data_IF_834440999732
#
_entry.id   IF_834440999732
#
_cell.length_a   1.000
_cell.length_b   1.000
_cell.length_c   1.000
_cell.angle_alpha   90.00
_cell.angle_beta   90.00
_cell.angle_gamma   90.00
#
_symmetry.space_group_name_H-M   'P 1'
#
loop_
_entity.id
_entity.type
_entity.pdbx_description
1 polymer ?
#
# COMPACT_ATOMS: atom_id res chain seq x y z
N UNK A 1 4.62 3.84 42.18
CA UNK A 1 4.45 4.40 40.88
C UNK A 1 5.36 3.79 39.83
N UNK A 2 4.32 2.78 38.87
CA UNK A 2 5.67 2.53 37.85
C UNK A 2 6.01 3.45 36.95
N UNK A 3 7.09 3.80 36.47
CA UNK A 3 7.37 4.67 35.71
C UNK A 3 7.45 4.19 34.36
N UNK A 4 5.78 4.59 33.72
CA UNK A 4 5.44 4.01 32.05
C UNK A 4 6.83 4.70 31.01
N UNK A 5 7.82 3.85 30.90
CA UNK A 5 8.71 4.58 29.57
C UNK A 5 7.90 4.41 28.74
N UNK A 6 7.84 5.48 27.51
CA UNK A 6 7.23 5.74 26.32
C UNK A 6 8.19 5.28 25.51
N UNK A 7 8.41 4.59 24.80
CA UNK A 7 9.10 4.09 24.04
C UNK A 7 8.77 4.57 22.28
N UNK A 8 9.12 5.27 21.75
CA UNK A 8 9.39 5.80 20.25
C UNK A 8 9.64 4.72 19.69
N UNK A 9 9.34 4.27 18.30
CA UNK A 9 10.05 3.09 17.59
C UNK A 9 9.16 3.66 16.18
N UNK A 10 10.20 3.23 14.88
CA UNK A 10 9.59 3.33 13.85
C UNK A 10 9.71 1.74 13.23
N UNK A 11 8.86 1.48 11.97
CA UNK A 11 8.86 0.17 11.68
C UNK A 11 8.82 0.26 9.88
N UNK A 12 9.59 -0.03 9.09
CA UNK A 12 9.58 -0.02 7.60
C UNK A 12 9.54 -1.45 6.94
N UNK A 13 8.07 -1.35 6.18
CA UNK A 13 7.50 -2.61 5.47
C UNK A 13 7.49 -2.37 4.29
N UNK A 14 8.70 -3.24 3.48
CA UNK A 14 8.59 -3.10 2.04
C UNK A 14 8.01 -4.43 1.50
N UNK A 15 7.28 -4.32 0.39
CA UNK A 15 6.47 -5.31 -0.11
C UNK A 15 6.83 -5.59 -1.50
N UNK A 16 7.26 -6.78 -1.55
CA UNK A 16 8.18 -7.64 -2.93
C UNK A 16 6.74 -7.81 -4.00
N UNK A 17 5.97 -8.19 -3.35
CA UNK A 17 4.76 -8.91 -4.08
C UNK A 17 4.44 -7.94 -5.29
N UNK A 18 3.99 -6.71 -5.24
CA UNK A 18 3.59 -5.75 -6.38
C UNK A 18 4.58 -6.32 -7.64
N UNK A 19 5.78 -6.40 -7.38
CA UNK A 19 7.14 -6.25 -8.48
C UNK A 19 6.77 -6.80 -9.97
N UNK A 20 7.16 -6.39 -11.11
CA UNK A 20 7.03 -6.68 -12.17
C UNK A 20 7.30 -8.52 -12.28
N UNK A 21 6.75 -9.46 -12.98
CA UNK A 21 6.92 -10.80 -13.11
C UNK A 21 6.00 -11.56 -11.54
N UNK A 22 5.38 -11.01 -10.78
CA UNK A 22 5.06 -11.68 -10.02
C UNK A 22 2.95 -11.49 -10.21
N UNK A 23 2.35 -12.63 -9.55
CA UNK A 23 1.22 -12.39 -9.31
C UNK A 23 0.59 -12.73 -8.01
N UNK A 24 -0.65 -12.23 -7.54
CA UNK A 24 -0.99 -12.53 -6.33
C UNK A 24 -0.92 -14.24 -5.79
N UNK A 25 -0.23 -13.87 -4.50
CA UNK A 25 -0.21 -15.41 -3.89
C UNK A 25 -1.41 -15.79 -3.27
N UNK A 26 -2.40 -14.91 -3.04
CA UNK A 26 -3.34 -15.20 -2.51
C UNK A 26 -5.03 -14.69 -3.01
N UNK A 27 -5.14 -13.30 -3.19
CA UNK A 27 -6.19 -12.73 -3.34
C UNK A 27 -6.56 -12.64 -4.99
N UNK A 28 -7.39 -12.98 -5.70
CA UNK A 28 -6.95 -12.95 -6.91
C UNK A 28 -8.71 -11.83 -7.24
N UNK A 29 -8.26 -10.95 -8.06
CA UNK A 29 -9.40 -10.02 -8.70
C UNK A 29 -10.22 -10.36 -9.06
N UNK A 30 -11.08 -10.12 -9.44
CA UNK A 30 -12.84 -10.91 -9.73
C UNK A 30 -12.43 -12.40 -10.27
N UNK A 31 -12.70 -12.68 -11.70
CA UNK A 31 -11.89 -13.64 -12.30
C UNK A 31 -10.53 -14.49 -12.05
N UNK A 32 -10.09 -13.24 -11.67
CA UNK A 32 -8.44 -13.70 -11.53
C UNK A 32 -7.37 -14.16 -13.10
N UNK A 33 -7.97 -13.48 -14.02
CA UNK A 33 -7.21 -13.52 -15.17
C UNK A 33 -6.15 -12.53 -15.60
N UNK A 34 -6.24 -11.83 -14.57
CA UNK A 34 -5.30 -10.65 -14.65
C UNK A 34 -4.49 -10.15 -13.99
N UNK A 35 -3.01 -10.61 -13.93
CA UNK A 35 -2.02 -10.73 -12.76
C UNK A 35 -1.77 -9.39 -12.19
N UNK A 36 -2.07 -8.17 -13.12
CA UNK A 36 -1.56 -6.98 -12.65
C UNK A 36 -2.79 -6.33 -11.55
N UNK A 37 -3.87 -7.05 -11.69
CA UNK A 37 -5.24 -6.86 -10.74
C UNK A 37 -5.19 -7.59 -9.92
N UNK A 38 -4.48 -8.54 -9.57
CA UNK A 38 -4.63 -9.20 -8.88
C UNK A 38 -3.64 -9.07 -7.75
N UNK A 39 -2.36 -8.76 -7.71
CA UNK A 39 -1.38 -8.65 -6.94
C UNK A 39 -1.86 -7.35 -6.36
N UNK A 40 -2.30 -6.01 -7.61
CA UNK A 40 -2.90 -4.74 -6.54
C UNK A 40 -3.89 -5.01 -5.76
N UNK A 41 -4.79 -5.85 -6.35
CA UNK A 41 -6.14 -6.37 -5.16
C UNK A 41 -5.42 -6.93 -3.81
N UNK A 42 -4.63 -7.54 -4.17
CA UNK A 42 -3.98 -8.32 -2.61
C UNK A 42 -3.67 -7.58 -1.85
N UNK A 43 -2.59 -7.00 -2.70
CA UNK A 43 -1.97 -5.56 -1.16
C UNK A 43 -2.52 -4.71 -0.78
N UNK A 44 -3.74 -4.11 -1.63
CA UNK A 44 -4.89 -3.03 -1.06
C UNK A 44 -5.68 -3.60 -0.44
N UNK A 45 -5.88 -5.19 -0.06
CA UNK A 45 -6.43 -5.41 0.97
C UNK A 45 -5.45 -5.79 2.14
N UNK A 46 -4.53 -6.54 2.18
CA UNK A 46 -3.46 -6.34 3.59
C UNK A 46 -2.68 -5.06 3.90
N UNK A 47 -3.19 -4.20 3.22
CA UNK A 47 -3.01 -2.68 3.56
C UNK A 47 -4.48 -2.36 4.57
N UNK A 48 -5.20 -3.10 3.79
CA UNK A 48 -6.87 -2.67 4.81
C UNK A 48 -6.65 -3.21 5.99
N UNK A 49 -6.19 -4.68 6.00
CA UNK A 49 -6.29 -5.19 7.19
C UNK A 49 -5.62 -4.74 8.20
N UNK A 50 -4.13 -4.22 7.96
CA UNK A 50 -3.50 -4.00 8.30
C UNK A 50 -3.65 -2.23 9.07
N UNK A 51 -4.50 -1.41 8.37
CA UNK A 51 -5.61 -0.13 8.93
C UNK A 51 -6.40 -0.59 9.72
N UNK A 52 -6.81 -1.69 9.40
CA UNK A 52 -7.81 -1.81 10.34
C UNK A 52 -7.67 -2.54 11.66
N UNK A 53 -6.40 -3.40 11.59
CA UNK A 53 -5.73 -3.50 13.17
C UNK A 53 -5.07 -2.66 13.80
N UNK A 54 -4.63 -1.48 13.21
CA UNK A 54 -4.18 -0.83 14.17
C UNK A 54 -5.31 0.75 14.51
N UNK A 55 -6.39 0.39 13.87
CA UNK A 55 -7.75 1.03 14.31
C UNK A 55 -8.27 0.57 15.34
N UNK A 56 -8.35 -0.88 15.10
CA UNK A 56 -9.60 -1.65 16.01
C UNK A 56 -8.69 -1.47 17.66
N UNK A 57 -7.42 -1.85 17.77
CA UNK A 57 -6.70 -1.66 18.64
C UNK A 57 -6.53 -0.02 19.25
N UNK A 58 -7.02 0.66 18.51
CA UNK A 58 -6.40 2.11 18.95
C UNK A 58 -4.78 2.85 18.95
N UNK A 59 -4.29 2.19 18.47
CA UNK A 59 -2.50 2.23 18.14
C UNK A 59 -2.43 3.48 17.01
N UNK A 60 -3.59 3.44 16.23
CA UNK A 60 -3.39 4.68 15.02
C UNK A 60 -3.36 5.75 15.96
N UNK A 61 -4.06 5.84 17.01
CA UNK A 61 -4.05 7.20 17.34
C UNK A 61 -2.86 7.92 18.08
N UNK A 62 -2.05 6.88 18.55
CA UNK A 62 -0.49 7.17 18.38
C UNK A 62 0.60 7.02 17.57
N UNK A 63 0.14 6.78 16.19
CA UNK A 63 1.14 6.24 15.20
C UNK A 63 0.76 6.85 13.95
N UNK A 64 1.59 7.39 13.22
CA UNK A 64 2.24 7.99 12.15
C UNK A 64 2.03 7.29 10.99
N UNK A 65 1.15 6.79 10.03
CA UNK A 65 1.26 5.96 9.33
C UNK A 65 1.80 6.60 8.06
N UNK A 66 2.78 6.14 6.92
CA UNK A 66 2.90 6.68 5.82
C UNK A 66 3.32 5.65 4.61
N UNK A 67 2.25 5.90 3.67
CA UNK A 67 2.27 4.78 2.59
C UNK A 67 2.56 5.41 1.48
N UNK A 68 3.34 4.44 1.02
CA UNK A 68 4.04 5.37 -0.15
C UNK A 68 4.33 4.10 -0.84
N UNK A 69 5.31 4.59 -2.47
CA UNK A 69 5.70 3.49 -3.35
C UNK A 69 7.12 3.85 -3.62
N UNK A 70 8.16 3.41 -4.00
CA UNK A 70 9.39 3.26 -4.29
C UNK A 70 9.35 3.96 -5.96
N UNK A 71 8.77 3.55 -6.54
CA UNK A 71 8.55 3.99 -7.91
C UNK A 71 6.89 3.75 -8.78
N UNK A 72 7.28 3.92 -9.92
CA UNK A 72 5.83 3.45 -10.80
C UNK A 72 6.20 2.69 -11.10
N UNK A 73 4.96 1.71 -12.12
CA UNK A 73 4.83 0.29 -12.25
C UNK A 73 5.82 -0.01 -13.75
N UNK A 74 6.44 -0.83 -14.02
CA UNK A 74 6.90 -0.99 -15.10
C UNK A 74 5.86 -1.09 -16.40
N UNK A 75 6.24 -0.56 -17.20
CA UNK A 75 5.25 -0.31 -18.37
C UNK A 75 5.73 -1.47 -19.48
N UNK A 76 5.08 -2.38 -19.08
CA UNK A 76 4.92 -3.65 -20.26
C UNK A 76 3.36 -3.29 -20.87
N UNK A 77 3.39 -3.77 -22.01
CA UNK A 77 2.34 -3.44 -22.97
C UNK A 77 1.25 -4.18 -22.07
N UNK A 78 1.12 -4.98 -20.99
CA UNK A 78 -0.21 -5.67 -20.39
C UNK A 78 -0.61 -4.76 -19.47
N UNK A 79 0.64 -4.49 -19.07
CA UNK A 79 0.45 -3.28 -17.81
C UNK A 79 -0.59 -1.99 -18.52
N UNK A 80 0.13 -1.40 -19.72
CA UNK A 80 -0.60 -0.55 -20.31
C UNK A 80 -1.87 -0.53 -20.54
N UNK A 81 -2.13 -2.04 -21.09
CA UNK A 81 -3.42 -2.36 -21.55
C UNK A 81 -4.38 -2.63 -20.56
N UNK A 82 -3.74 -2.94 -19.30
CA UNK A 82 -4.79 -3.08 -18.39
C UNK A 82 -5.06 -1.82 -17.25
N UNK A 83 -4.42 -0.62 -17.55
CA UNK A 83 -4.57 0.51 -17.20
C UNK A 83 -4.80 1.91 -17.68
N UNK A 84 -5.35 1.28 -19.16
CA UNK A 84 -5.04 2.38 -20.28
C UNK A 84 -3.69 2.96 -20.21
N UNK A 85 -3.28 2.84 -20.21
CA UNK A 85 -1.65 3.62 -19.78
C UNK A 85 -0.89 3.80 -21.24
N UNK A 86 -0.48 4.82 -21.54
CA UNK A 86 0.92 4.98 -22.83
C UNK A 86 2.41 5.29 -22.08
N UNK A 87 2.20 4.87 -20.93
CA UNK A 87 3.77 5.30 -20.22
C UNK A 87 4.98 4.71 -21.31
N UNK A 88 5.39 4.97 -21.71
CA UNK A 88 7.13 4.24 -21.91
C UNK A 88 8.27 4.03 -21.05
N UNK A 89 7.50 5.27 -19.75
CA UNK A 89 9.33 5.08 -18.52
C UNK A 89 8.26 4.70 -17.50
N UNK A 90 9.85 4.21 -16.87
CA UNK A 90 9.24 3.81 -15.30
C UNK A 90 9.36 4.68 -14.28
N UNK A 91 8.39 6.20 -14.59
CA UNK A 91 8.86 7.50 -14.06
C UNK A 91 7.41 8.27 -13.95
N UNK A 92 6.79 7.80 -12.81
CA UNK A 92 5.42 8.39 -12.98
C UNK A 92 4.87 9.33 -11.37
N UNK A 93 3.84 9.68 -10.86
CA UNK A 93 3.63 9.98 -10.25
C UNK A 93 2.97 8.50 -8.95
N UNK A 94 3.55 8.70 -8.11
CA UNK A 94 3.60 7.73 -7.09
C UNK A 94 2.75 7.98 -5.84
N UNK A 95 1.78 7.33 -5.17
CA UNK A 95 0.69 7.18 -3.98
C UNK A 95 1.52 7.96 -2.73
N UNK A 96 1.00 8.68 -2.02
CA UNK A 96 1.33 9.16 -0.83
C UNK A 96 0.70 9.35 -0.36
N UNK A 97 0.19 8.45 0.81
CA UNK A 97 -0.79 8.35 1.99
C UNK A 97 -0.20 8.25 3.13
N UNK A 98 -0.50 10.26 4.19
CA UNK A 98 -0.42 9.99 5.41
C UNK A 98 -1.58 9.71 6.58
N UNK A 99 -1.55 9.11 7.13
CA UNK A 99 -2.74 8.97 8.32
C UNK A 99 -2.55 8.87 10.10
N UNK A 100 -3.11 9.32 10.50
CA UNK A 100 -3.15 8.65 12.10
C UNK A 100 -2.73 9.59 12.74
N UNK A 101 -2.12 9.62 14.22
CA UNK A 101 -1.76 10.66 14.99
C UNK A 101 -1.26 12.23 14.54
N UNK A 102 -2.62 13.00 15.37
CA UNK A 102 -2.28 14.41 14.13
C UNK A 102 -2.59 14.79 13.34
N UNK A 103 -3.20 14.12 11.98
CA UNK A 103 -3.54 14.02 10.71
C UNK A 103 -5.10 14.47 11.06
N UNK A 104 -5.17 15.78 10.64
CA UNK A 104 -6.95 15.71 9.98
C UNK A 104 -7.05 15.51 8.77
N UNK A 105 -7.92 14.60 8.46
CA UNK A 105 -8.28 14.08 7.10
C UNK A 105 -8.91 15.16 6.63
N UNK A 106 -8.08 15.64 5.25
CA UNK A 106 -8.40 16.76 4.02
C UNK A 106 -9.26 15.74 3.35
N UNK A 107 -10.60 15.76 3.14
CA UNK A 107 -11.67 15.49 2.15
C UNK A 107 -10.97 16.60 0.90
N UNK A 108 -10.60 16.09 -0.58
CA UNK A 108 -10.41 16.93 -1.58
C UNK A 108 -11.73 16.81 -2.15
#
# INVERSE_FOLDING_TARGET
MKETRIINFSLEFTHLETHHGLDSPDLRFKDGSNSYYNKFYNFDHQVGEFIDYLTSTGLINNTLVVITADHSTFPTPQFNKSFSSNSDYFVDAIPLIILGAGIESKKK
#
